data_IF_403090472963
#
_entry.id   IF_403090472963
#
_cell.length_a   1.000
_cell.length_b   1.000
_cell.length_c   1.000
_cell.angle_alpha   90.00
_cell.angle_beta   90.00
_cell.angle_gamma   90.00
#
_symmetry.space_group_name_H-M   'P 1'
#
loop_
_entity.id
_entity.type
_entity.pdbx_description
1 polymer ?
#
# COMPACT_ATOMS: atom_id res chain seq x y z
N UNK A 1 -1.30 -2.87 6.40
CA UNK A 1 -0.10 -3.07 6.16
C UNK A 1 0.65 -1.66 6.42
N UNK A 2 1.59 -2.07 6.33
CA UNK A 2 2.80 -0.53 6.03
C UNK A 2 4.24 -1.31 5.35
N UNK A 3 4.26 -0.43 4.37
CA UNK A 3 5.32 -0.96 3.48
C UNK A 3 6.02 0.12 2.88
N UNK A 4 7.56 0.24 3.17
CA UNK A 4 8.55 1.17 2.38
C UNK A 4 9.27 0.72 1.61
N UNK A 5 9.39 1.94 0.45
CA UNK A 5 10.09 1.90 -0.79
C UNK A 5 11.29 2.71 -0.57
N UNK A 6 12.68 2.58 -1.49
CA UNK A 6 13.24 3.42 -1.63
C UNK A 6 14.33 3.07 -2.97
N UNK A 7 14.62 4.18 -2.79
CA UNK A 7 14.82 4.44 -4.17
C UNK A 7 16.62 6.00 -4.00
N UNK A 8 17.55 5.34 -3.89
CA UNK A 8 18.83 6.16 -3.38
C UNK A 8 18.54 6.35 -1.83
N UNK A 9 18.31 7.58 -1.46
CA UNK A 9 18.22 7.79 -0.59
C UNK A 9 16.65 8.43 0.02
N UNK A 10 16.15 8.40 -0.92
CA UNK A 10 14.67 8.63 -0.61
C UNK A 10 13.45 7.68 -0.39
N UNK A 11 12.88 7.51 0.14
CA UNK A 11 11.77 6.84 1.13
C UNK A 11 10.63 7.37 0.77
N UNK A 12 9.73 6.23 -0.18
CA UNK A 12 8.40 6.70 0.10
C UNK A 12 7.86 5.17 0.76
N UNK A 13 6.33 5.64 1.09
CA UNK A 13 5.42 4.99 2.62
C UNK A 13 4.07 4.85 1.98
N UNK A 14 4.13 3.53 2.29
CA UNK A 14 2.60 2.58 1.69
C UNK A 14 1.83 2.61 2.73
N UNK A 15 0.43 2.88 3.15
CA UNK A 15 0.05 2.47 4.17
C UNK A 15 -1.29 2.08 3.46
N UNK A 16 -1.87 0.97 4.02
CA UNK A 16 -2.91 0.09 3.73
C UNK A 16 -3.87 -0.41 4.68
N UNK A 17 -5.36 -0.73 4.68
CA UNK A 17 -5.79 -1.08 5.95
C UNK A 17 -7.59 -0.91 5.58
N UNK A 18 -8.18 -1.79 6.30
CA UNK A 18 -9.41 -1.78 6.07
C UNK A 18 -9.86 -0.59 6.91
N UNK A 19 -11.20 -0.05 6.52
CA UNK A 19 -11.83 0.65 7.47
C UNK A 19 -13.68 -0.32 7.74
N UNK A 20 -13.48 -0.08 8.49
CA UNK A 20 -15.09 -0.95 9.13
C UNK A 20 -15.62 -0.39 8.96
N UNK A 21 -16.10 1.08 9.88
CA UNK A 21 -16.93 2.34 9.28
C UNK A 21 -17.76 2.13 7.62
N UNK A 22 -16.90 2.61 6.92
CA UNK A 22 -17.67 2.14 5.46
C UNK A 22 -17.06 1.01 4.15
N UNK A 23 -16.70 0.25 5.44
CA UNK A 23 -16.33 -1.20 4.68
C UNK A 23 -15.79 -1.22 3.41
N UNK A 24 -14.81 -0.19 3.34
CA UNK A 24 -13.79 0.21 2.21
C UNK A 24 -12.36 -0.56 3.04
N UNK A 25 -11.56 -0.40 1.44
CA UNK A 25 -9.93 -0.79 1.87
C UNK A 25 -9.53 0.49 1.22
N UNK A 26 -8.30 1.17 1.91
CA UNK A 26 -7.46 2.30 2.24
C UNK A 26 -6.18 1.64 1.83
N UNK A 27 -6.11 2.56 0.79
CA UNK A 27 -4.48 3.06 0.19
C UNK A 27 -3.85 4.08 0.37
N UNK A 28 -3.01 4.22 1.33
CA UNK A 28 -2.07 5.75 1.66
C UNK A 28 -0.95 6.01 1.59
N UNK A 29 -0.54 6.97 0.12
CA UNK A 29 0.38 7.15 -0.28
C UNK A 29 1.47 8.03 0.13
N UNK A 30 2.21 7.77 0.72
CA UNK A 30 3.11 9.31 1.25
C UNK A 30 4.34 9.16 0.22
N UNK A 31 4.25 10.39 -0.09
CA UNK A 31 5.45 10.30 -1.01
C UNK A 31 6.52 11.46 -0.56
N UNK A 32 7.85 11.23 -1.31
CA UNK A 32 8.93 12.09 -0.06
C UNK A 32 8.86 13.59 -0.51
N UNK A 33 8.27 14.22 -1.26
CA UNK A 33 7.93 15.38 -1.32
C UNK A 33 6.65 16.01 -0.46
N UNK A 34 6.17 15.36 0.51
CA UNK A 34 5.46 15.49 1.35
C UNK A 34 3.60 15.10 0.43
N UNK A 35 3.76 14.91 -0.48
CA UNK A 35 2.59 15.16 -1.04
C UNK A 35 1.43 13.56 -0.69
N UNK A 36 -0.02 13.37 -0.26
CA UNK A 36 -0.45 12.34 -0.07
C UNK A 36 -1.33 11.75 -1.20
N UNK A 37 -1.31 10.60 -1.42
CA UNK A 37 -2.09 9.88 -2.40
C UNK A 37 -3.19 9.43 -1.50
N UNK A 38 -4.51 9.42 -1.54
CA UNK A 38 -5.53 7.99 -0.47
C UNK A 38 -6.00 7.86 -1.97
N UNK A 39 -6.30 6.50 -1.39
CA UNK A 39 -7.68 5.36 -2.57
C UNK A 39 -8.25 4.77 -1.70
N UNK A 40 -9.35 4.44 -2.33
CA UNK A 40 -10.27 3.78 -1.65
C UNK A 40 -11.24 2.78 -2.04
N UNK A 41 -11.30 1.69 -1.88
CA UNK A 41 -11.93 0.76 -2.50
C UNK A 41 -13.07 0.04 -1.81
N UNK A 42 -14.06 -0.27 -2.35
CA UNK A 42 -14.93 -1.28 -1.88
C UNK A 42 -15.06 -2.70 -1.75
N UNK A 43 -14.15 -3.20 -2.99
CA UNK A 43 -13.95 -4.23 -3.22
C UNK A 43 -12.74 -4.44 -3.20
N UNK A 44 -12.56 -5.43 -2.73
CA UNK A 44 -11.15 -6.10 -2.43
C UNK A 44 -9.76 -6.39 -3.94
N UNK A 45 -10.49 -7.05 -4.84
CA UNK A 45 -10.52 -7.35 -5.54
C UNK A 45 -9.55 -5.88 -6.74
N UNK A 46 -10.43 -4.91 -6.77
CA UNK A 46 -10.11 -3.59 -7.39
C UNK A 46 -8.52 -2.96 -6.63
N UNK A 47 -8.71 -3.25 -5.42
CA UNK A 47 -7.72 -2.94 -4.61
C UNK A 47 -6.29 -3.69 -4.53
N UNK A 48 -6.28 -4.72 -4.60
CA UNK A 48 -4.92 -5.42 -4.98
C UNK A 48 -4.57 -5.32 -6.13
N UNK A 49 -5.60 -5.34 -7.35
CA UNK A 49 -5.12 -4.80 -8.63
C UNK A 49 -4.23 -3.20 -8.68
N UNK A 50 -5.31 -2.41 -7.88
CA UNK A 50 -3.99 -1.57 -7.70
C UNK A 50 -2.68 -1.45 -7.07
N UNK A 51 -2.39 -2.12 -6.08
CA UNK A 51 -1.24 -2.42 -5.20
C UNK A 51 -0.65 -3.24 -6.30
N UNK A 52 -0.81 -4.34 -7.06
CA UNK A 52 0.04 -4.90 -8.23
C UNK A 52 0.49 -3.94 -9.25
N UNK A 53 -0.33 -2.73 -10.09
CA UNK A 53 0.34 -1.94 -10.45
C UNK A 53 1.05 -0.85 -10.28
N UNK A 54 1.03 -0.33 -8.53
CA UNK A 54 1.51 0.04 -7.95
C UNK A 54 3.04 -0.14 -8.28
N UNK A 55 3.22 -2.02 -7.47
CA UNK A 55 4.75 -2.28 -7.46
C UNK A 55 5.08 -2.89 -8.91
N UNK A 56 4.53 -2.49 -9.79
CA UNK A 56 5.21 -2.83 -11.46
C UNK A 56 5.39 -1.24 -11.55
N UNK A 57 4.73 -0.05 -11.03
CA UNK A 57 5.03 0.85 -11.46
C UNK A 57 6.73 1.63 -10.47
N UNK A 58 6.98 0.93 -9.33
CA UNK A 58 7.85 1.49 -8.35
C UNK A 58 8.73 0.79 -9.11
N UNK A 59 8.46 -0.62 -9.62
CA UNK A 59 9.90 -1.61 -9.74
C UNK A 59 10.22 -1.04 -11.27
N UNK A 60 9.46 -0.63 -11.85
CA UNK A 60 10.00 0.10 -13.43
C UNK A 60 10.63 1.47 -12.68
N UNK A 61 10.62 2.15 -11.78
CA UNK A 61 11.26 3.65 -11.34
C UNK A 61 12.25 2.84 -10.59
N UNK A 62 12.27 1.35 -10.35
CA UNK A 62 13.68 1.52 -9.14
C UNK A 62 14.13 1.69 -7.88
N UNK A 63 12.36 1.71 -7.43
CA UNK A 63 11.98 1.76 -6.25
C UNK A 63 12.25 0.02 -5.67
N UNK A 64 12.96 0.30 -4.76
CA UNK A 64 13.22 -0.95 -3.67
C UNK A 64 12.33 -1.13 -2.35
N UNK A 65 12.00 -2.10 -2.27
CA UNK A 65 10.72 -2.86 -0.84
C UNK A 65 12.31 -2.84 -0.31
N UNK A 66 11.60 -2.41 1.36
CA UNK A 66 12.48 -2.41 2.08
C UNK A 66 11.73 -3.18 3.13
N UNK A 67 12.66 -4.50 3.56
CA UNK A 67 11.97 -5.24 4.28
C UNK A 67 10.81 -5.96 4.28
N UNK A 68 10.04 -6.81 5.40
CA UNK A 68 8.94 -7.02 5.26
C UNK A 68 8.30 -6.60 5.91
N UNK A 69 6.44 -5.99 5.33
CA UNK A 69 5.73 -4.99 5.50
C UNK A 69 5.47 -5.58 7.12
N UNK A 70 4.90 -4.60 8.12
CA UNK A 70 4.47 -5.13 9.35
C UNK A 70 3.22 -5.15 9.05
N UNK A 71 2.60 -5.92 9.40
CA UNK A 71 1.23 -6.71 9.30
C UNK A 71 0.34 -5.84 10.29
N UNK A 72 -0.54 -4.49 10.34
CA UNK A 72 -1.46 -4.40 11.38
C UNK A 72 -2.84 -5.35 11.46
N UNK A 73 -2.98 -5.92 12.75
CA UNK A 73 -4.23 -6.94 12.55
C UNK A 73 -5.65 -5.97 12.84
N UNK A 74 -5.10 -5.00 12.35
CA UNK A 74 -6.90 -3.96 12.51
C UNK A 74 -7.83 -4.17 11.39
N UNK A 75 -8.96 -5.26 11.16
CA UNK A 75 -9.93 -5.05 10.92
C UNK A 75 -9.80 -5.46 9.72
N UNK A 76 -8.75 -6.53 9.14
CA UNK A 76 -8.93 -6.68 7.60
C UNK A 76 -9.94 -8.04 7.78
N UNK A 77 -11.34 -8.16 7.03
CA UNK A 77 -11.89 -9.41 6.81
C UNK A 77 -11.77 -10.50 6.38
N UNK A 78 -10.63 -10.01 5.50
CA UNK A 78 -9.86 -12.01 5.03
C UNK A 78 -8.20 -11.36 4.57
N UNK A 79 -7.38 -12.40 4.99
CA UNK A 79 -6.18 -12.19 4.27
C UNK A 79 -5.93 -11.69 3.00
N UNK A 80 -5.09 -11.00 2.94
CA UNK A 80 -4.46 -10.88 1.18
C UNK A 80 -3.28 -11.50 1.49
N UNK A 81 -3.50 -12.58 0.14
CA UNK A 81 -2.30 -13.30 -0.02
C UNK A 81 -1.11 -12.16 -0.19
N UNK A 82 -0.05 -12.77 0.10
CA UNK A 82 1.47 -12.16 -0.01
C UNK A 82 2.10 -12.62 -1.11
N UNK A 83 2.33 -11.80 -1.70
CA UNK A 83 3.12 -12.01 -3.37
C UNK A 83 4.94 -12.00 -3.26
#
# INVERSE_FOLDING_TARGET
MLWFYERDTIVLRLETRYDSKTAEYVALLHHPDGRHELQRFRKLEPFRQWLLALEGTLAADRWTRKGSPDILPDGWPEKIPRT
#
